data_IF_214205218167
#
_entry.id   IF_214205218167
#
_cell.length_a   1.000
_cell.length_b   1.000
_cell.length_c   1.000
_cell.angle_alpha   90.00
_cell.angle_beta   90.00
_cell.angle_gamma   90.00
#
_symmetry.space_group_name_H-M   'P 1'
#
loop_
_entity.id
_entity.type
_entity.pdbx_description
1 polymer ?
#
# COMPACT_ATOMS: atom_id res chain seq x y z
N UNK A 1 -22.83 12.69 -52.25
CA UNK A 1 -24.19 12.13 -51.63
C UNK A 1 -24.25 10.38 -51.91
N UNK A 2 -23.43 9.86 -51.34
CA UNK A 2 -23.81 8.74 -50.87
C UNK A 2 -24.43 8.35 -49.54
N UNK A 3 -25.92 8.89 -49.05
CA UNK A 3 -26.70 7.75 -48.38
C UNK A 3 -27.10 6.42 -48.59
N UNK A 4 -26.36 5.70 -48.43
CA UNK A 4 -26.55 4.75 -48.52
C UNK A 4 -27.88 4.13 -47.40
N UNK A 5 -29.01 3.97 -48.01
CA UNK A 5 -30.12 3.77 -47.46
C UNK A 5 -29.39 2.29 -47.10
N UNK A 6 -29.54 2.31 -45.62
CA UNK A 6 -29.24 1.52 -44.96
C UNK A 6 -30.66 0.55 -44.60
N UNK A 7 -30.55 -1.06 -44.99
CA UNK A 7 -32.57 -1.62 -44.30
C UNK A 7 -32.26 -1.64 -42.80
N UNK A 8 -33.90 -2.17 -42.62
CA UNK A 8 -33.65 -1.89 -41.26
C UNK A 8 -32.50 -3.32 -40.53
N UNK A 9 -32.40 -4.09 -41.09
CA UNK A 9 -31.47 -5.07 -40.35
C UNK A 9 -30.00 -4.33 -40.06
N UNK A 10 -29.35 -3.45 -41.13
CA UNK A 10 -28.16 -2.72 -41.36
C UNK A 10 -28.33 -1.78 -39.97
N UNK A 11 -29.43 -1.16 -39.33
CA UNK A 11 -29.92 -0.52 -38.32
C UNK A 11 -29.94 -0.99 -37.24
N UNK A 12 -30.62 -2.34 -37.02
CA UNK A 12 -30.39 -2.99 -35.76
C UNK A 12 -28.87 -3.50 -35.55
N UNK A 13 -28.28 -3.90 -36.93
CA UNK A 13 -27.03 -4.22 -36.50
C UNK A 13 -26.22 -3.44 -35.27
N UNK A 14 -25.92 -1.63 -36.38
CA UNK A 14 -25.44 -0.63 -35.83
C UNK A 14 -25.75 -0.15 -33.99
N UNK A 15 -27.42 -0.53 -33.76
CA UNK A 15 -27.88 -0.10 -32.58
C UNK A 15 -27.27 -1.09 -31.71
N UNK A 16 -27.01 -2.87 -32.13
CA UNK A 16 -26.53 -4.05 -30.97
C UNK A 16 -25.27 -3.42 -30.98
N UNK A 17 -24.30 -2.99 -32.14
CA UNK A 17 -22.82 -2.78 -32.19
C UNK A 17 -22.77 -1.54 -30.80
N UNK A 18 -23.55 -0.47 -30.98
CA UNK A 18 -23.50 0.58 -29.96
C UNK A 18 -23.43 0.36 -28.40
N UNK A 19 -24.70 -0.55 -28.55
CA UNK A 19 -24.98 -1.21 -27.24
C UNK A 19 -23.80 -1.50 -26.67
N UNK A 20 -23.07 -2.73 -27.51
CA UNK A 20 -22.09 -3.69 -27.12
C UNK A 20 -21.02 -2.66 -26.48
N UNK A 21 -20.77 -1.87 -27.09
CA UNK A 21 -19.75 -0.95 -26.95
C UNK A 21 -19.27 -0.41 -25.34
N UNK A 22 -20.80 0.32 -25.64
CA UNK A 22 -21.50 1.02 -23.78
C UNK A 22 -21.36 0.38 -22.90
N UNK A 23 -21.73 -1.31 -23.20
CA UNK A 23 -21.65 -2.18 -22.29
C UNK A 23 -20.11 -2.46 -21.52
N UNK A 24 -19.30 -2.78 -22.91
CA UNK A 24 -17.95 -3.06 -22.72
C UNK A 24 -17.18 -1.41 -21.51
N UNK A 25 -17.58 -0.63 -22.16
CA UNK A 25 -16.98 0.85 -21.59
C UNK A 25 -17.60 0.61 -19.93
N UNK A 26 -18.67 0.40 -19.81
CA UNK A 26 -19.18 0.22 -18.38
C UNK A 26 -18.72 -0.73 -18.17
N UNK A 27 -18.21 -2.06 -18.20
CA UNK A 27 -17.89 -3.11 -17.73
C UNK A 27 -16.33 -2.49 -16.71
N UNK A 28 -15.75 -2.06 -18.16
CA UNK A 28 -14.29 -1.40 -18.08
C UNK A 28 -13.87 -0.13 -16.82
N UNK A 29 -15.11 0.47 -17.11
CA UNK A 29 -15.57 1.78 -15.56
C UNK A 29 -15.81 1.14 -14.12
N UNK A 30 -16.54 0.15 -14.55
CA UNK A 30 -17.01 -0.65 -13.12
C UNK A 30 -15.84 -1.19 -12.77
N UNK A 31 -14.75 -2.00 -13.23
CA UNK A 31 -13.45 -2.70 -12.95
C UNK A 31 -12.87 -1.38 -12.13
N UNK A 32 -12.44 -0.41 -12.90
CA UNK A 32 -11.62 0.51 -12.30
C UNK A 32 -12.24 1.10 -11.35
N UNK A 33 -13.23 1.22 -11.16
CA UNK A 33 -14.16 2.05 -9.67
C UNK A 33 -13.54 0.96 -8.65
N UNK A 34 -13.97 -0.13 -8.87
CA UNK A 34 -13.63 -1.13 -7.43
C UNK A 34 -12.29 -1.31 -6.69
N UNK A 35 -11.04 -0.85 -7.91
CA UNK A 35 -9.67 -0.47 -7.47
C UNK A 35 -9.77 0.37 -6.96
N UNK A 36 -10.09 1.97 -6.92
CA UNK A 36 -10.30 3.19 -6.93
C UNK A 36 -10.98 2.90 -5.18
N UNK A 37 -11.96 2.60 -5.40
CA UNK A 37 -12.40 2.62 -3.60
C UNK A 37 -11.81 1.82 -2.83
N UNK A 38 -11.14 0.72 -3.10
CA UNK A 38 -10.60 -0.14 -2.49
C UNK A 38 -9.84 0.80 -2.34
N UNK A 39 -8.41 1.54 -2.86
CA UNK A 39 -7.48 2.36 -2.35
C UNK A 39 -8.10 3.23 -1.64
N UNK A 40 -8.92 4.20 -1.88
CA UNK A 40 -9.34 5.30 -0.41
C UNK A 40 -10.20 4.67 0.45
N UNK A 41 -10.63 3.36 0.71
CA UNK A 41 -11.14 2.78 1.29
C UNK A 41 -9.77 2.28 2.51
N UNK A 42 -8.83 1.92 2.26
CA UNK A 42 -7.25 1.30 2.80
C UNK A 42 -7.09 2.95 3.27
N UNK A 43 -6.99 3.98 2.91
CA UNK A 43 -6.15 4.99 3.05
C UNK A 43 -7.50 5.92 4.47
N UNK A 44 -8.66 5.64 4.71
CA UNK A 44 -9.52 6.27 5.47
C UNK A 44 -9.79 5.40 6.74
N UNK A 45 -9.48 3.92 6.27
CA UNK A 45 -9.21 3.12 7.62
C UNK A 45 -7.80 3.40 8.42
N UNK A 46 -7.31 3.11 7.73
CA UNK A 46 -5.52 2.67 8.29
C UNK A 46 -4.75 4.42 8.68
N UNK A 47 -4.75 5.01 7.91
CA UNK A 47 -4.36 6.52 7.88
C UNK A 47 -4.32 7.16 9.40
N UNK A 48 -5.61 7.34 9.57
CA UNK A 48 -6.04 7.71 10.97
C UNK A 48 -5.09 7.26 12.25
N UNK A 49 -5.56 6.32 12.32
CA UNK A 49 -4.43 5.19 13.69
C UNK A 49 -2.65 5.65 13.13
N UNK A 50 -2.58 5.18 11.98
CA UNK A 50 -0.55 5.83 11.83
C UNK A 50 -0.38 7.34 12.25
N UNK A 51 -1.40 8.22 12.08
CA UNK A 51 -1.04 9.85 11.90
C UNK A 51 -1.49 9.85 13.16
N UNK A 52 -2.40 9.68 14.40
CA UNK A 52 -2.54 9.82 15.51
C UNK A 52 -1.34 8.79 16.10
N UNK A 53 -0.97 8.19 16.11
CA UNK A 53 1.04 7.23 16.62
C UNK A 53 1.81 8.79 16.05
N UNK A 54 1.84 9.12 14.69
CA UNK A 54 3.10 10.11 14.43
C UNK A 54 2.85 11.47 14.80
N UNK A 55 1.41 11.77 15.32
CA UNK A 55 1.16 13.30 15.99
C UNK A 55 1.50 13.03 18.03
N UNK A 56 1.24 12.18 18.31
CA UNK A 56 1.28 11.58 19.62
C UNK A 56 2.33 11.57 20.05
N UNK A 57 3.39 10.72 19.38
CA UNK A 57 4.58 10.37 19.77
C UNK A 57 6.06 11.50 18.92
N UNK A 58 5.31 12.42 18.26
CA UNK A 58 6.56 13.75 17.23
C UNK A 58 7.17 12.99 16.41
N UNK A 59 6.50 11.79 15.81
CA UNK A 59 7.36 11.04 14.90
C UNK A 59 6.78 11.67 13.50
N UNK A 60 7.83 11.78 12.47
CA UNK A 60 7.30 12.16 11.24
C UNK A 60 6.91 10.83 10.37
N UNK A 61 5.61 11.76 9.40
CA UNK A 61 5.12 10.47 8.60
C UNK A 61 5.00 10.88 7.42
N UNK A 62 5.20 10.12 6.00
CA UNK A 62 5.32 10.57 4.76
C UNK A 62 4.63 9.40 4.64
N UNK A 63 3.03 10.04 3.90
CA UNK A 63 1.54 9.19 3.57
C UNK A 63 2.25 8.92 1.89
N UNK A 64 1.40 7.86 1.84
CA UNK A 64 1.66 7.41 0.30
C UNK A 64 2.68 7.76 -0.48
N UNK A 65 3.90 7.02 -0.25
CA UNK A 65 5.18 7.59 -1.13
C UNK A 65 5.73 6.60 -2.34
N UNK A 66 6.00 6.96 -3.67
CA UNK A 66 6.08 6.24 -4.67
C UNK A 66 7.49 6.77 -4.82
N UNK A 67 8.86 6.09 -4.93
CA UNK A 67 9.74 6.09 -4.99
C UNK A 67 10.17 5.61 -6.11
N UNK A 68 10.98 5.91 -7.78
CA UNK A 68 11.46 5.64 -8.82
C UNK A 68 12.79 4.21 -8.92
N UNK A 69 12.88 3.35 -8.69
CA UNK A 69 13.75 2.40 -8.99
C UNK A 69 14.50 2.39 -10.23
N UNK A 70 13.75 2.29 -11.15
CA UNK A 70 14.51 2.26 -12.70
C UNK A 70 13.91 3.21 -13.55
N UNK A 71 14.13 3.06 -14.86
CA UNK A 71 13.71 3.58 -16.12
C UNK A 71 12.00 3.35 -15.86
N UNK A 72 11.87 2.24 -15.56
CA UNK A 72 10.21 1.74 -15.69
C UNK A 72 9.57 0.72 -14.42
N UNK A 73 10.13 0.73 -13.13
CA UNK A 73 9.99 0.35 -11.78
C UNK A 73 9.73 1.39 -10.80
N UNK A 74 8.95 1.33 -10.03
CA UNK A 74 8.67 2.08 -9.27
C UNK A 74 8.01 1.41 -8.04
N UNK A 75 8.17 2.24 -6.95
CA UNK A 75 8.14 1.63 -5.38
C UNK A 75 6.99 1.91 -4.70
N UNK A 76 5.63 1.29 -4.39
CA UNK A 76 4.46 2.22 -3.74
C UNK A 76 4.53 1.34 -2.49
N UNK A 77 4.36 2.85 -1.53
CA UNK A 77 4.73 2.44 -0.05
C UNK A 77 4.02 3.20 0.24
N UNK A 78 2.54 2.54 1.42
CA UNK A 78 1.56 3.33 1.77
C UNK A 78 1.67 3.98 2.62
N UNK A 79 2.41 3.81 4.31
CA UNK A 79 3.02 4.57 4.92
C UNK A 79 4.38 4.55 5.50
N UNK A 80 5.15 5.59 6.02
CA UNK A 80 6.66 5.36 5.95
C UNK A 80 6.31 6.19 7.48
N UNK A 81 6.59 6.01 8.20
CA UNK A 81 6.82 6.68 9.67
C UNK A 81 7.97 6.83 10.41
N UNK A 82 8.77 7.61 10.45
CA UNK A 82 10.06 7.78 11.12
C UNK A 82 10.24 8.32 12.68
N UNK A 83 10.43 6.84 13.50
CA UNK A 83 10.66 7.09 14.66
C UNK A 83 12.22 7.83 15.15
N UNK A 84 11.95 8.05 16.86
CA UNK A 84 13.78 8.07 16.99
C UNK A 84 14.55 6.90 16.53
N UNK A 85 14.52 5.58 16.80
CA UNK A 85 15.05 4.30 16.43
C UNK A 85 15.12 3.97 15.29
N UNK A 86 14.35 4.04 14.66
CA UNK A 86 13.89 3.00 13.14
C UNK A 86 12.80 4.10 12.03
N UNK A 87 13.05 3.63 10.68
CA UNK A 87 12.15 3.97 9.79
C UNK A 87 11.28 2.40 9.59
N UNK A 88 9.85 3.08 10.03
CA UNK A 88 8.67 2.24 10.03
C UNK A 88 7.80 2.23 8.24
N UNK A 89 8.30 0.84 7.56
CA UNK A 89 7.41 1.01 6.27
C UNK A 89 6.16 0.30 6.61
N UNK A 90 5.29 0.64 6.17
CA UNK A 90 4.26 0.04 6.74
C UNK A 90 3.14 -0.12 5.57
N UNK A 91 2.50 -1.15 5.20
CA UNK A 91 2.08 -1.59 4.26
C UNK A 91 0.45 -1.88 4.35
N UNK A 92 -0.41 -1.48 4.18
CA UNK A 92 -1.77 -2.01 4.49
C UNK A 92 -2.62 -3.23 3.79
N UNK A 93 -3.82 -3.82 4.23
CA UNK A 93 -4.25 -4.72 3.97
C UNK A 93 -5.41 -5.06 4.49
N UNK A 94 -6.79 -4.30 3.73
CA UNK A 94 -7.85 -5.00 4.22
C UNK A 94 -8.46 -6.41 4.13
N UNK A 95 -8.05 -7.38 4.57
CA UNK A 95 -8.34 -8.73 4.65
C UNK A 95 -9.80 -8.66 5.26
N UNK A 96 -10.44 -9.49 5.35
CA UNK A 96 -11.79 -9.62 6.08
C UNK A 96 -11.86 -11.63 6.31
N UNK A 97 -12.09 -12.00 7.55
CA UNK A 97 -11.57 -13.31 7.67
C UNK A 97 -10.38 -13.58 8.84
N UNK A 98 -10.27 -15.32 8.27
CA UNK A 98 -8.84 -15.62 8.68
C UNK A 98 -7.93 -15.57 7.63
N UNK A 99 -6.92 -15.14 8.54
CA UNK A 99 -5.55 -15.39 7.35
C UNK A 99 -4.39 -16.89 7.69
N UNK A 100 -4.01 -17.25 6.89
CA UNK A 100 -3.12 -18.49 7.24
C UNK A 100 -2.12 -18.92 6.59
N UNK A 101 -0.77 -19.06 7.02
CA UNK A 101 0.46 -19.22 5.75
C UNK A 101 1.58 -19.39 6.70
N UNK A 102 2.60 -19.96 6.19
CA UNK A 102 3.99 -20.03 6.10
C UNK A 102 4.76 -18.62 6.15
N UNK A 103 5.43 -18.40 7.16
CA UNK A 103 6.33 -17.08 6.96
C UNK A 103 7.53 -17.36 5.18
N UNK A 104 7.84 -18.40 5.25
CA UNK A 104 8.57 -18.56 3.66
C UNK A 104 7.52 -18.90 2.27
N UNK A 105 6.63 -19.37 2.88
CA UNK A 105 5.66 -19.20 1.64
C UNK A 105 5.60 -18.30 0.92
N UNK A 106 5.21 -18.04 -0.75
CA UNK A 106 5.05 -17.04 -1.12
C UNK A 106 3.25 -17.14 -1.26
N UNK A 107 2.70 -17.78 -1.12
CA UNK A 107 1.17 -17.85 -0.86
C UNK A 107 0.23 -17.87 0.23
N UNK A 108 -0.12 -17.27 0.92
CA UNK A 108 -1.03 -17.51 1.92
C UNK A 108 -2.74 -17.98 1.61
N UNK A 109 -3.40 -18.13 2.36
CA UNK A 109 -4.77 -18.68 2.37
C UNK A 109 -5.70 -17.63 2.62
N UNK A 110 -6.64 -16.92 2.34
CA UNK A 110 -7.47 -16.03 2.63
C UNK A 110 -8.64 -16.81 3.08
N UNK A 111 -9.42 -17.48 4.31
CA UNK A 111 -10.47 -18.01 4.89
C UNK A 111 -11.71 -16.72 4.96
N UNK A 112 -12.29 -16.88 4.19
CA UNK A 112 -13.47 -15.58 4.08
C UNK A 112 -14.42 -15.82 5.22
N UNK A 113 -15.30 -14.75 5.95
CA UNK A 113 -16.37 -15.09 6.92
C UNK A 113 -17.25 -15.86 6.37
N UNK A 114 -17.61 -16.47 4.39
CA UNK A 114 -18.24 -17.32 4.06
C UNK A 114 -17.50 -18.50 4.11
N UNK A 115 -16.21 -18.98 4.77
CA UNK A 115 -15.55 -20.04 4.95
C UNK A 115 -15.00 -20.69 3.58
N UNK A 116 -15.04 -19.68 2.58
CA UNK A 116 -14.31 -19.64 1.49
C UNK A 116 -12.80 -19.48 1.00
N UNK A 117 -12.13 -20.12 0.72
CA UNK A 117 -10.41 -20.37 0.66
C UNK A 117 -10.32 -19.13 -0.40
N UNK A 118 -9.44 -17.93 -0.26
CA UNK A 118 -8.38 -17.54 -1.29
C UNK A 118 -7.21 -17.47 -1.27
N UNK A 119 -6.44 -17.74 -2.19
CA UNK A 119 -4.75 -17.86 -2.11
C UNK A 119 -4.57 -16.41 -2.75
N UNK A 120 -4.12 -15.87 -1.61
CA UNK A 120 -3.38 -14.29 -1.82
C UNK A 120 -1.42 -14.20 -1.39
N UNK A 121 -1.06 -13.53 -2.02
CA UNK A 121 0.27 -13.44 -2.18
C UNK A 121 0.91 -12.88 -0.18
N UNK A 122 1.83 -13.36 -0.30
CA UNK A 122 2.35 -13.67 1.25
C UNK A 122 3.11 -11.91 1.38
N UNK A 123 1.74 -11.43 2.57
CA UNK A 123 2.04 -10.10 2.67
C UNK A 123 3.44 -9.88 3.43
N UNK A 124 4.02 -10.46 3.93
CA UNK A 124 5.44 -10.35 4.56
C UNK A 124 6.26 -10.65 3.70
N UNK A 125 6.69 -11.72 3.00
CA UNK A 125 7.48 -12.03 2.00
C UNK A 125 7.67 -10.32 1.03
N UNK A 126 6.60 -9.91 0.65
CA UNK A 126 6.26 -8.92 -0.13
C UNK A 126 7.12 -7.89 0.68
N UNK A 127 6.53 -7.37 1.96
CA UNK A 127 7.14 -6.46 2.94
C UNK A 127 8.71 -7.04 2.94
N UNK A 128 9.59 -8.18 3.28
CA UNK A 128 10.92 -8.09 3.36
C UNK A 128 11.37 -7.63 1.98
N UNK A 129 10.83 -8.19 0.69
CA UNK A 129 11.37 -7.83 -0.73
C UNK A 129 11.52 -6.18 -0.79
N UNK A 130 9.85 -5.62 0.12
CA UNK A 130 9.96 -4.25 -0.10
C UNK A 130 11.19 -3.56 0.62
N UNK A 131 11.59 -3.74 1.82
CA UNK A 131 12.57 -3.59 2.41
C UNK A 131 14.09 -3.28 1.87
N UNK A 132 14.22 -4.89 1.40
CA UNK A 132 15.32 -4.87 0.58
C UNK A 132 15.49 -3.75 -0.41
N UNK A 133 14.47 -3.98 -1.21
CA UNK A 133 14.24 -3.01 -2.26
C UNK A 133 14.76 -0.82 -1.77
N UNK A 134 14.44 -0.85 -0.58
CA UNK A 134 14.30 0.31 -0.22
C UNK A 134 15.76 0.79 0.20
N UNK A 135 16.55 -0.46 1.15
CA UNK A 135 17.68 -0.35 1.40
C UNK A 135 18.81 -0.16 0.38
N UNK A 136 18.47 -0.85 -0.33
CA UNK A 136 19.46 -0.88 -1.92
C UNK A 136 19.43 0.73 -2.90
N UNK A 137 18.07 1.37 -2.81
CA UNK A 137 17.77 2.76 -3.39
C UNK A 137 18.37 3.67 -2.85
N UNK A 138 18.10 3.51 -1.24
CA UNK A 138 18.56 4.74 -0.53
C UNK A 138 20.22 4.58 0.08
N UNK A 139 20.55 3.50 0.03
CA UNK A 139 21.96 3.80 0.88
C UNK A 139 21.77 3.30 1.92
N UNK A 140 20.44 3.22 2.70
CA UNK A 140 20.49 3.01 3.94
C UNK A 140 20.72 1.56 4.90
N UNK A 141 21.06 0.98 5.82
CA UNK A 141 21.40 -0.04 6.28
C UNK A 141 19.65 -0.69 6.50
N UNK A 142 19.57 -1.80 6.37
CA UNK A 142 18.56 -2.50 6.32
C UNK A 142 18.01 -2.91 7.80
N UNK A 143 18.74 -2.87 8.18
CA UNK A 143 18.59 -2.78 10.02
C UNK A 143 18.00 -1.12 10.48
N UNK A 144 18.01 -0.24 9.50
CA UNK A 144 17.58 0.68 9.78
C UNK A 144 15.82 0.93 9.63
N UNK A 145 15.72 -0.38 9.05
CA UNK A 145 13.99 -0.30 8.32
C UNK A 145 13.43 -1.27 9.42
N UNK A 146 11.96 -0.90 9.78
CA UNK A 146 11.15 -2.35 10.20
C UNK A 146 9.96 -1.53 9.30
N UNK A 147 9.48 -3.16 8.91
CA UNK A 147 8.45 -3.75 8.08
C UNK A 147 7.30 -4.11 8.82
N UNK A 148 6.26 -3.41 9.12
CA UNK A 148 4.84 -3.92 9.17
C UNK A 148 3.50 -4.14 8.17
N UNK A 149 3.67 -5.15 8.04
CA UNK A 149 2.22 -4.94 7.49
C UNK A 149 0.90 -4.94 8.14
N UNK A 150 -0.14 -4.23 7.80
CA UNK A 150 -0.85 -3.58 9.05
C UNK A 150 -2.50 -4.33 8.41
N UNK A 151 -2.53 -5.38 9.35
CA UNK A 151 -4.53 -5.82 8.66
C UNK A 151 -5.63 -5.41 9.66
N UNK A 152 -6.66 -5.05 9.33
CA UNK A 152 -8.21 -4.72 9.65
C UNK A 152 -8.26 -5.20 10.54
N UNK A 153 -8.94 -4.89 11.80
CA UNK A 153 -9.10 -5.33 12.70
C UNK A 153 -10.22 -6.82 12.74
N UNK A 154 -11.19 -6.60 11.81
CA UNK A 154 -11.55 -7.97 10.78
C UNK A 154 -10.87 -9.06 10.42
N UNK A 155 -9.44 -9.47 10.55
CA UNK A 155 -8.76 -10.11 10.44
C UNK A 155 -7.99 -10.99 11.50
N UNK A 156 -8.84 -11.97 11.50
CA UNK A 156 -7.61 -12.98 12.43
C UNK A 156 -6.70 -14.08 11.91
N UNK A 157 -4.92 -13.64 12.81
CA UNK A 157 -3.86 -13.95 12.22
C UNK A 157 -3.73 -15.22 12.86
N UNK A 158 -3.80 -16.45 12.41
CA UNK A 158 -4.05 -17.94 12.95
C UNK A 158 -2.72 -18.72 12.17
N UNK A 159 -1.78 -19.49 13.52
CA UNK A 159 -0.58 -20.36 13.45
C UNK A 159 0.54 -19.15 12.88
N UNK A 160 1.13 -17.65 13.73
CA UNK A 160 1.91 -17.28 13.19
C UNK A 160 3.42 -17.17 14.08
N UNK A 161 4.43 -17.98 14.07
CA UNK A 161 6.09 -17.89 14.45
C UNK A 161 6.57 -16.66 13.27
N UNK A 162 5.60 -14.95 13.03
CA UNK A 162 5.75 -14.72 11.90
C UNK A 162 6.76 -13.30 11.78
N UNK A 163 6.30 -12.97 13.45
CA UNK A 163 7.07 -11.94 13.73
C UNK A 163 8.55 -11.88 13.43
N UNK A 164 9.68 -11.52 12.62
CA UNK A 164 11.05 -11.56 13.19
C UNK A 164 11.33 -9.97 13.95
N UNK A 165 12.16 -10.16 14.04
CA UNK A 165 13.24 -8.38 14.64
C UNK A 165 12.18 -7.09 13.83
N UNK A 166 12.39 -7.28 12.22
CA UNK A 166 12.47 -6.27 11.62
C UNK A 166 11.26 -6.46 10.88
N UNK A 167 10.38 -7.59 11.11
CA UNK A 167 9.47 -7.69 9.87
C UNK A 167 7.86 -8.37 10.81
N UNK A 168 6.96 -7.38 11.10
CA UNK A 168 5.63 -7.91 11.78
C UNK A 168 4.67 -7.62 10.63
N UNK A 169 3.19 -8.76 11.03
CA UNK A 169 2.07 -8.40 10.71
C UNK A 169 1.04 -8.90 11.70
N UNK A 170 0.23 -7.28 12.19
CA UNK A 170 -0.49 -7.22 13.13
C UNK A 170 -2.02 -6.61 12.98
N UNK A 171 -2.61 -6.41 13.83
CA UNK A 171 -3.95 -5.50 13.19
C UNK A 171 -3.92 -4.00 13.92
N UNK A 172 -4.82 -3.91 13.54
CA UNK A 172 -4.79 -1.87 13.45
C UNK A 172 -4.59 -1.45 15.44
N UNK A 173 -5.19 -2.25 15.85
CA UNK A 173 -5.52 -1.93 17.75
C UNK A 173 -4.22 -2.09 18.32
N UNK A 174 -3.37 -3.08 18.04
CA UNK A 174 -1.74 -2.90 18.30
C UNK A 174 -0.74 -2.26 18.03
N UNK A 175 -1.45 -1.63 16.27
CA UNK A 175 -0.18 -0.55 15.82
C UNK A 175 0.92 0.34 16.94
N UNK A 176 -0.02 1.09 17.44
CA UNK A 176 1.08 2.13 18.56
C UNK A 176 1.68 1.56 19.49
N UNK A 177 0.82 0.01 19.99
CA UNK A 177 1.26 -0.94 20.89
C UNK A 177 2.92 -1.16 20.79
N UNK A 178 3.37 -1.79 19.23
CA UNK A 178 4.11 -2.52 18.99
C UNK A 178 5.19 -1.51 18.56
N UNK A 179 4.70 -0.11 18.03
CA UNK A 179 5.50 1.19 17.79
C UNK A 179 6.65 1.11 18.92
N UNK A 180 6.14 1.26 20.11
CA UNK A 180 6.59 1.96 21.41
C UNK A 180 7.40 0.68 22.02
N UNK A 181 6.77 -0.63 21.60
CA UNK A 181 7.69 -1.61 22.19
C UNK A 181 9.05 -1.40 21.17
N UNK A 182 9.36 -1.48 20.20
CA UNK A 182 10.50 -1.12 19.05
C UNK A 182 11.21 -0.15 19.18
N UNK A 183 10.29 1.02 19.96
CA UNK A 183 11.41 2.15 19.95
C UNK A 183 11.52 2.21 21.61
N UNK A 184 11.08 1.36 22.45
CA UNK A 184 11.70 0.66 23.75
C UNK A 184 13.12 0.11 23.75
N UNK A 185 13.73 -0.72 22.58
CA UNK A 185 14.83 -1.41 22.10
C UNK A 185 16.05 -0.43 22.97
N UNK A 186 17.13 -1.25 23.72
CA UNK A 186 18.47 -0.94 24.02
C UNK A 186 19.02 -0.96 22.61
N UNK A 187 18.92 0.44 21.94
CA UNK A 187 19.34 0.63 21.18
C UNK A 187 19.83 2.01 20.58
N UNK A 188 20.26 2.78 20.48
CA UNK A 188 21.28 4.56 20.18
C UNK A 188 20.04 4.68 19.26
N UNK A 189 19.42 6.35 18.93
CA UNK A 189 18.19 7.14 18.60
C UNK A 189 19.18 7.28 17.19
N UNK A 190 18.69 7.58 16.26
CA UNK A 190 19.37 8.24 14.80
C UNK A 190 19.44 9.52 15.65
N UNK A 191 20.45 10.25 14.81
CA UNK A 191 20.42 11.39 14.86
C UNK A 191 19.53 12.36 14.26
N UNK A 192 19.11 13.29 15.05
CA UNK A 192 17.58 13.96 14.62
C UNK A 192 17.74 15.08 13.51
N UNK A 193 19.34 15.58 13.62
CA UNK A 193 19.48 16.07 11.92
C UNK A 193 19.16 15.14 11.29
N UNK A 194 20.44 14.32 11.09
CA UNK A 194 20.03 13.10 10.16
C UNK A 194 19.02 12.77 9.42
N UNK A 195 17.91 12.68 11.16
CA UNK A 195 16.35 12.09 10.50
C UNK A 195 15.68 12.99 10.12
N UNK A 196 15.74 14.35 10.18
CA UNK A 196 15.09 15.24 9.32
C UNK A 196 15.32 15.62 8.08
N UNK A 197 16.62 15.03 7.85
CA UNK A 197 17.48 15.29 6.21
C UNK A 197 17.22 14.20 5.57
N UNK A 198 17.15 12.80 5.84
CA UNK A 198 16.39 11.59 5.49
C UNK A 198 15.05 11.58 5.14
N UNK A 199 13.84 12.41 6.06
CA UNK A 199 12.46 12.65 5.29
C UNK A 199 12.34 13.48 4.46
N UNK A 200 13.38 14.50 4.34
CA UNK A 200 13.18 15.78 2.91
C UNK A 200 14.01 14.84 2.14
N UNK A 201 14.54 14.22 1.84
CA UNK A 201 15.67 13.23 0.97
C UNK A 201 14.40 12.47 0.71
N UNK A 202 13.28 11.46 1.15
CA UNK A 202 12.27 10.60 0.92
C UNK A 202 11.18 11.73 0.30
N UNK A 203 10.82 12.54 0.98
CA UNK A 203 9.77 13.66 0.24
C UNK A 203 10.18 14.15 -1.17
N UNK A 204 11.18 14.05 -1.14
CA UNK A 204 11.94 15.19 -2.60
C UNK A 204 11.44 13.65 -3.59
N UNK A 205 12.11 12.75 -3.37
CA UNK A 205 12.06 11.32 -4.12
C UNK A 205 10.85 10.97 -4.19
N UNK A 206 9.94 11.44 -3.37
CA UNK A 206 8.62 11.09 -3.80
C UNK A 206 7.34 11.40 -5.56
N UNK A 207 7.55 10.52 -6.37
CA UNK A 207 7.34 10.82 -7.81
C UNK A 207 5.54 11.80 -7.70
N UNK A 208 4.97 11.66 -6.04
CA UNK A 208 3.09 11.87 -6.36
C UNK A 208 3.20 13.02 -6.74
N UNK A 209 4.49 13.96 -5.41
CA UNK A 209 4.44 15.03 -5.28
C UNK A 209 5.12 15.79 -6.40
N UNK A 210 5.85 15.58 -7.27
CA UNK A 210 5.80 15.52 -8.87
C UNK A 210 4.60 15.47 -9.53
N UNK A 211 4.03 14.45 -9.91
CA UNK A 211 3.04 14.91 -10.75
C UNK A 211 2.25 15.52 -9.74
N UNK A 212 1.32 16.04 -8.69
CA UNK A 212 0.42 17.09 -8.15
C UNK A 212 0.99 18.08 -8.65
N UNK A 213 2.36 18.72 -8.68
CA UNK A 213 3.14 19.89 -9.24
C UNK A 213 2.45 20.44 -10.24
N UNK A 214 2.17 19.50 -10.97
CA UNK A 214 2.16 19.23 -12.78
C UNK A 214 0.80 20.24 -13.12
N UNK A 215 0.07 20.35 -11.98
CA UNK A 215 -1.42 21.34 -12.46
C UNK A 215 -1.54 22.30 -11.50
N UNK A 216 -0.13 23.35 -11.63
CA UNK A 216 0.13 24.75 -11.30
C UNK A 216 1.17 25.31 -12.23
N UNK A 217 0.78 25.52 -12.95
CA UNK A 217 1.16 26.96 -13.78
C UNK A 217 0.33 27.13 -15.44
N UNK A 218 -0.81 27.72 -14.51
CA UNK A 218 -1.55 28.64 -15.93
C UNK A 218 -0.66 29.91 -15.52
N UNK A 219 0.32 30.43 -16.80
CA UNK A 219 0.23 31.31 -16.89
C UNK A 219 -0.55 32.92 -16.67
#
# INVERSE_FOLDING_TARGET
>A
MIFAVFGVKEYILLALAIVLVLLAIASVFLFFRKKILQRFALLRYFYPIIRKTAVYYDFYLINQLEIQLGTNETLFIDHMLFGDKYIYVISDYLYRGTLTGNPQDSKWILKNKKGQEIMVDSPLLKNKQLLQKLSVRTSLDHATFIGITLVSNDTKITDLEVNDNQNFIIDTRDFTKLILKIEGRDIAPLNPDDLRRRVHEFDTLNLRKKRGRKWTKSQ
#
